data_IF_819890033786
#
_entry.id   IF_819890033786
#
_cell.length_a   1.000
_cell.length_b   1.000
_cell.length_c   1.000
_cell.angle_alpha   90.00
_cell.angle_beta   90.00
_cell.angle_gamma   90.00
#
_symmetry.space_group_name_H-M   'P 1'
#
loop_
_entity.id
_entity.type
_entity.pdbx_description
1 polymer ?
#
# COMPACT_ATOMS: atom_id res chain seq x y z
N UNK A 1 -16.00 -18.04 -29.08
CA UNK A 1 -16.34 -16.78 -28.26
C UNK A 1 -15.28 -16.21 -28.66
N UNK A 2 -14.71 -15.11 -29.12
CA UNK A 2 -13.55 -14.31 -29.42
C UNK A 2 -13.12 -14.14 -28.22
N UNK A 3 -11.97 -14.08 -27.38
CA UNK A 3 -11.48 -13.24 -26.63
C UNK A 3 -11.30 -11.65 -26.73
N UNK A 4 -11.96 -10.85 -26.09
CA UNK A 4 -12.09 -9.36 -26.42
C UNK A 4 -10.67 -9.00 -26.36
N UNK A 5 -9.76 -8.23 -27.70
CA UNK A 5 -8.59 -7.92 -27.64
C UNK A 5 -8.35 -7.42 -25.91
N UNK A 6 -7.62 -8.11 -25.10
CA UNK A 6 -6.79 -7.70 -23.77
C UNK A 6 -6.13 -7.11 -23.88
N UNK A 7 -6.13 -6.27 -24.67
CA UNK A 7 -4.75 -4.90 -24.78
C UNK A 7 -4.71 -3.47 -23.89
N UNK A 8 -4.20 -3.02 -23.43
CA UNK A 8 -4.32 -1.66 -22.49
C UNK A 8 -4.74 -0.95 -23.45
N UNK A 9 -5.78 -0.24 -23.61
CA UNK A 9 -6.24 0.88 -24.67
C UNK A 9 -5.07 2.20 -24.25
N UNK A 10 -5.18 2.46 -25.88
CA UNK A 10 -4.18 3.95 -25.81
C UNK A 10 -4.78 4.56 -24.65
N UNK A 11 -3.59 5.88 -24.54
CA UNK A 11 -3.77 6.73 -22.98
C UNK A 11 -5.01 7.90 -23.51
N UNK A 12 -5.89 7.87 -22.58
CA UNK A 12 -7.13 8.39 -22.76
C UNK A 12 -6.61 10.16 -22.81
N UNK A 13 -7.44 11.42 -23.33
CA UNK A 13 -7.54 12.73 -23.83
C UNK A 13 -7.45 12.81 -22.01
N UNK A 14 -8.32 12.59 -21.48
CA UNK A 14 -8.05 13.41 -19.65
C UNK A 14 -7.17 12.49 -19.12
N UNK A 15 -6.64 11.58 -19.16
CA UNK A 15 -5.37 10.80 -18.76
C UNK A 15 -4.05 12.21 -19.04
N UNK A 16 -3.76 12.13 -20.62
CA UNK A 16 -2.82 12.79 -20.67
C UNK A 16 -3.06 14.15 -19.99
N UNK A 17 -4.23 14.90 -20.30
CA UNK A 17 -4.53 16.15 -19.64
C UNK A 17 -4.35 16.28 -18.34
N UNK A 18 -4.77 15.31 -16.98
CA UNK A 18 -4.24 15.14 -15.86
C UNK A 18 -2.76 14.93 -15.67
N UNK A 19 -2.24 14.38 -16.57
CA UNK A 19 -0.40 13.95 -16.14
C UNK A 19 0.13 15.36 -16.92
N UNK A 20 -0.33 16.29 -17.54
CA UNK A 20 0.15 17.54 -18.04
C UNK A 20 0.35 18.31 -17.13
N UNK A 21 -1.21 18.33 -16.46
CA UNK A 21 -1.54 19.43 -15.32
C UNK A 21 -0.83 19.27 -14.09
N UNK A 22 -0.37 18.06 -13.92
CA UNK A 22 0.41 17.94 -12.46
C UNK A 22 1.67 17.70 -13.05
N UNK A 23 2.03 18.28 -14.07
CA UNK A 23 3.25 18.03 -14.51
C UNK A 23 4.12 16.65 -14.73
N UNK A 24 3.44 16.12 -15.09
CA UNK A 24 4.54 14.48 -14.72
C UNK A 24 4.54 14.26 -16.28
N UNK A 25 4.22 14.58 -17.46
CA UNK A 25 4.72 14.54 -18.79
C UNK A 25 4.84 15.90 -19.26
N UNK A 26 5.60 16.40 -19.80
CA UNK A 26 6.17 17.50 -20.82
C UNK A 26 5.09 17.73 -21.91
N UNK A 27 5.04 16.55 -22.54
CA UNK A 27 4.01 16.96 -24.43
C UNK A 27 2.49 15.29 -24.07
N UNK A 28 1.86 15.39 -24.80
CA UNK A 28 1.04 14.64 -25.21
C UNK A 28 2.12 13.21 -26.15
N UNK A 29 3.35 13.70 -26.63
CA UNK A 29 4.16 12.99 -27.24
C UNK A 29 4.89 11.87 -26.47
N UNK A 30 5.32 12.82 -25.28
CA UNK A 30 6.04 12.27 -24.25
C UNK A 30 5.32 11.16 -23.14
N UNK A 31 4.41 10.49 -23.66
CA UNK A 31 4.39 9.08 -23.05
C UNK A 31 5.21 7.86 -23.28
N UNK A 32 6.66 8.24 -24.20
CA UNK A 32 7.95 7.47 -23.96
C UNK A 32 8.10 7.33 -23.29
N UNK A 33 8.38 8.56 -22.07
CA UNK A 33 8.82 8.28 -20.58
C UNK A 33 8.72 7.76 -19.49
N UNK A 34 7.52 7.11 -19.87
CA UNK A 34 6.89 5.84 -18.78
C UNK A 34 6.98 4.51 -18.97
N UNK A 35 8.18 4.46 -18.07
CA UNK A 35 8.53 3.10 -17.90
C UNK A 35 8.01 2.31 -17.33
N UNK A 36 7.24 1.25 -18.22
CA UNK A 36 6.44 0.57 -17.17
C UNK A 36 7.20 -0.81 -16.84
N UNK A 37 7.17 -0.54 -15.42
CA UNK A 37 7.59 -1.58 -14.39
C UNK A 37 7.05 -2.74 -13.81
N UNK A 38 5.95 -2.71 -14.04
CA UNK A 38 4.49 -3.72 -13.37
C UNK A 38 3.27 -3.99 -14.62
N UNK A 39 2.97 -5.29 -15.09
CA UNK A 39 1.87 -5.49 -15.62
C UNK A 39 1.46 -7.29 -14.43
N UNK A 40 0.07 -6.58 -14.17
CA UNK A 40 -0.50 -7.80 -13.96
C UNK A 40 -2.33 -7.85 -14.21
N UNK A 41 -2.68 -8.66 -14.58
CA UNK A 41 -4.33 -9.23 -14.46
C UNK A 41 -4.79 -9.49 -13.53
N UNK A 42 -6.29 -9.25 -12.73
CA UNK A 42 -6.71 -9.31 -11.70
C UNK A 42 -8.36 -9.67 -12.11
N UNK A 43 -8.77 -10.53 -12.63
CA UNK A 43 -10.18 -10.95 -12.55
C UNK A 43 -9.98 -10.30 -14.33
N UNK A 44 -11.47 -9.38 -14.92
CA UNK A 44 -11.47 -8.88 -15.72
C UNK A 44 -10.66 -7.24 -15.58
N UNK A 45 -9.82 -7.29 -15.12
CA UNK A 45 -8.42 -6.01 -14.58
C UNK A 45 -7.49 -6.01 -15.03
N UNK A 46 -6.74 -5.30 -16.10
CA UNK A 46 -5.19 -4.95 -16.52
C UNK A 46 -5.15 -3.25 -15.31
N UNK A 47 -3.89 -4.46 -14.82
CA UNK A 47 -3.02 -3.02 -13.61
C UNK A 47 -2.19 -2.94 -14.28
N UNK A 48 -1.67 -1.71 -14.50
CA UNK A 48 -0.58 -1.56 -15.10
C UNK A 48 0.15 -0.71 -14.14
N UNK A 49 1.88 -0.68 -13.83
CA UNK A 49 2.30 0.80 -12.55
C UNK A 49 3.92 0.88 -13.83
N UNK A 50 3.75 2.20 -14.10
CA UNK A 50 4.60 3.41 -14.64
C UNK A 50 5.72 3.78 -13.29
N UNK A 51 6.87 4.18 -14.04
CA UNK A 51 7.57 4.80 -13.48
C UNK A 51 8.02 5.95 -14.27
N UNK A 52 7.81 7.36 -13.86
CA UNK A 52 8.58 8.45 -14.86
C UNK A 52 9.93 8.93 -13.86
N UNK A 53 10.49 9.44 -15.42
CA UNK A 53 11.66 10.41 -15.16
C UNK A 53 11.65 11.62 -13.58
N UNK A 54 11.12 11.67 -13.60
CA UNK A 54 10.38 13.14 -12.96
C UNK A 54 9.61 12.56 -11.39
N UNK A 55 9.76 11.32 -10.91
CA UNK A 55 10.08 10.83 -9.82
C UNK A 55 8.37 10.56 -9.20
N UNK A 56 7.58 10.07 -10.32
CA UNK A 56 6.44 9.88 -9.90
C UNK A 56 6.10 8.62 -10.51
N UNK A 57 4.94 7.55 -9.63
CA UNK A 57 4.42 6.39 -9.91
C UNK A 57 2.99 6.62 -10.23
N UNK A 58 2.65 6.02 -11.41
CA UNK A 58 1.22 5.82 -12.35
C UNK A 58 0.92 4.32 -11.65
N UNK A 59 -0.39 4.29 -11.35
CA UNK A 59 -0.91 3.15 -11.62
C UNK A 59 -2.28 2.91 -11.92
N UNK A 60 -2.04 2.56 -13.06
CA UNK A 60 -3.17 2.69 -14.35
C UNK A 60 -4.43 1.18 -14.05
N UNK A 61 -5.54 1.38 -14.18
CA UNK A 61 -6.37 0.35 -14.39
C UNK A 61 -7.36 -0.10 -15.33
N UNK A 62 -7.01 -0.98 -16.27
CA UNK A 62 -8.19 -1.02 -17.06
C UNK A 62 -9.08 -2.14 -16.73
N UNK A 63 -10.49 -1.36 -16.87
CA UNK A 63 -11.99 -2.66 -16.54
C UNK A 63 -12.04 -2.89 -17.41
N UNK A 64 -12.33 -4.05 -18.05
CA UNK A 64 -12.99 -4.97 -19.43
C UNK A 64 -14.17 -5.15 -18.82
N UNK A 65 -15.29 -5.82 -19.78
CA UNK A 65 -16.51 -6.63 -19.11
C UNK A 65 -16.20 -7.52 -18.94
N UNK A 66 -17.99 -8.12 -17.61
CA UNK A 66 -17.19 -8.98 -17.10
C UNK A 66 -16.82 -9.32 -15.51
N UNK A 67 -16.40 -9.82 -14.59
CA UNK A 67 -16.13 -9.40 -13.32
C UNK A 67 -14.86 -8.86 -12.95
N UNK A 68 -15.17 -7.35 -12.06
CA UNK A 68 -14.15 -6.26 -11.71
C UNK A 68 -13.86 -6.64 -10.33
N UNK A 69 -12.85 -5.91 -10.15
CA UNK A 69 -12.57 -5.38 -8.82
C UNK A 69 -12.95 -4.53 -8.01
N UNK A 70 -13.98 -5.20 -7.53
CA UNK A 70 -14.56 -3.93 -6.46
C UNK A 70 -14.34 -3.14 -5.56
N UNK A 71 -12.65 -3.51 -5.36
CA UNK A 71 -12.10 -2.85 -3.74
C UNK A 71 -11.87 -1.44 -3.89
N UNK A 72 -11.73 -0.77 -5.40
CA UNK A 72 -11.49 0.60 -5.06
C UNK A 72 -9.84 0.70 -5.13
N UNK A 73 -8.96 0.15 -5.03
CA UNK A 73 -7.75 0.14 -4.51
C UNK A 73 -7.02 1.37 -4.34
N UNK A 74 -7.12 1.85 -5.64
CA UNK A 74 -6.84 3.45 -5.86
C UNK A 74 -7.60 4.10 -4.86
N UNK A 75 -8.70 4.46 -4.49
CA UNK A 75 -9.39 5.23 -3.76
C UNK A 75 -8.96 5.28 -2.01
N UNK A 76 -9.09 3.65 -1.70
CA UNK A 76 -8.26 3.48 -0.82
C UNK A 76 -6.75 3.74 -0.34
N UNK A 77 -5.83 3.55 -1.48
CA UNK A 77 -4.61 4.13 -1.73
C UNK A 77 -4.70 5.94 -0.71
N UNK A 78 -5.25 6.61 -1.60
CA UNK A 78 -5.47 8.13 -2.26
C UNK A 78 -5.55 8.31 -0.49
N UNK A 79 -7.14 7.81 0.32
CA UNK A 79 -6.98 8.16 1.08
C UNK A 79 -6.42 8.18 2.37
N UNK A 80 -5.60 7.16 2.59
CA UNK A 80 -4.65 6.38 3.37
C UNK A 80 -3.66 7.52 3.31
N UNK A 81 -3.13 8.17 2.16
CA UNK A 81 -1.87 8.64 1.75
C UNK A 81 -2.09 10.13 2.28
N UNK A 82 -3.34 10.60 1.65
CA UNK A 82 -3.60 11.73 2.24
C UNK A 82 -3.76 12.21 3.67
N UNK A 83 -4.11 10.53 4.99
CA UNK A 83 -4.15 10.81 5.77
C UNK A 83 -2.29 10.84 6.65
N UNK A 84 -1.84 10.30 5.74
CA UNK A 84 -0.52 10.44 5.98
C UNK A 84 0.46 11.38 6.04
N UNK A 85 0.24 11.94 5.05
CA UNK A 85 0.78 13.63 4.68
C UNK A 85 2.10 13.73 5.88
N UNK A 86 3.20 13.78 5.50
CA UNK A 86 4.47 14.34 6.29
C UNK A 86 4.83 13.43 6.88
N UNK A 87 4.39 11.59 6.67
CA UNK A 87 5.10 10.84 6.77
C UNK A 87 6.20 10.06 5.58
N UNK A 88 6.84 9.30 6.17
CA UNK A 88 7.85 8.48 4.91
C UNK A 88 7.03 7.06 4.40
N UNK A 89 5.98 8.59 3.44
CA UNK A 89 5.12 7.58 3.00
C UNK A 89 5.16 8.52 1.34
N UNK A 90 4.96 7.36 0.02
CA UNK A 90 4.44 8.52 -1.02
C UNK A 90 2.95 9.29 -0.89
N UNK A 91 3.24 10.98 -1.55
CA UNK A 91 2.35 11.52 -1.51
C UNK A 91 1.02 11.41 -2.49
N UNK A 92 0.24 11.25 -2.46
CA UNK A 92 -1.15 10.78 -3.45
C UNK A 92 -1.20 12.37 -4.13
N UNK A 93 -1.36 12.50 -5.38
CA UNK A 93 -1.39 13.57 -6.24
C UNK A 93 -2.71 13.69 -6.32
N UNK A 94 -3.63 12.31 -6.50
CA UNK A 94 -4.80 12.27 -6.75
C UNK A 94 -5.14 11.00 -7.52
N UNK A 95 -6.19 10.72 -8.32
CA UNK A 95 -7.40 10.00 -9.11
C UNK A 95 -7.97 10.04 -10.38
N UNK A 96 -7.91 9.93 -11.30
CA UNK A 96 -9.04 9.99 -12.14
C UNK A 96 -9.44 8.74 -12.51
N UNK A 97 -11.19 8.97 -13.12
CA UNK A 97 -11.73 7.72 -13.49
C UNK A 97 -11.91 8.37 -15.12
N UNK A 98 -11.60 7.57 -16.12
CA UNK A 98 -11.75 7.51 -17.62
C UNK A 98 -12.70 6.44 -18.09
N UNK A 99 -13.39 7.07 -19.19
CA UNK A 99 -14.43 5.99 -20.37
C UNK A 99 -13.63 5.97 -21.98
N UNK A 100 -12.66 4.56 -21.67
CA UNK A 100 -12.49 4.55 -23.01
C UNK A 100 -13.60 4.36 -24.47
N UNK A 101 -14.25 3.66 -23.60
CA UNK A 101 -15.43 3.31 -24.64
C UNK A 101 -17.09 3.15 -23.78
N UNK A 102 -17.60 2.43 -24.91
CA UNK A 102 -19.11 1.55 -23.80
C UNK A 102 -19.23 0.76 -22.88
N UNK A 103 -17.98 0.10 -23.04
CA UNK A 103 -17.63 -1.38 -22.09
C UNK A 103 -16.65 -1.40 -21.89
N UNK A 104 -15.19 -0.24 -21.78
CA UNK A 104 -14.24 0.00 -20.71
C UNK A 104 -13.81 1.22 -20.28
N UNK A 105 -13.47 1.02 -18.76
CA UNK A 105 -13.46 2.03 -18.25
C UNK A 105 -12.10 2.26 -17.22
N UNK A 106 -11.13 3.10 -17.40
CA UNK A 106 -10.26 3.57 -16.90
C UNK A 106 -10.30 3.92 -15.90
N UNK A 107 -9.08 3.93 -14.55
CA UNK A 107 -8.55 4.73 -13.76
C UNK A 107 -7.19 4.79 -13.44
N UNK A 108 -6.30 5.92 -13.22
CA UNK A 108 -5.40 6.63 -13.32
C UNK A 108 -5.08 7.06 -11.67
N UNK A 109 -4.20 6.28 -10.94
CA UNK A 109 -3.68 6.62 -9.99
C UNK A 109 -2.19 7.16 -9.69
N UNK A 110 -2.16 8.40 -9.33
CA UNK A 110 -0.89 9.38 -9.32
C UNK A 110 -0.52 8.95 -7.78
N UNK A 111 0.88 9.29 -7.66
CA UNK A 111 1.49 9.38 -6.38
C UNK A 111 2.85 10.04 -6.79
N UNK A 112 3.64 10.25 -5.40
CA UNK A 112 5.07 10.50 -5.70
C UNK A 112 6.10 9.46 -5.52
N UNK A 113 6.95 9.01 -6.11
CA UNK A 113 7.94 8.07 -5.87
C UNK A 113 8.66 8.30 -4.74
N UNK A 114 8.77 7.66 -3.71
CA UNK A 114 9.54 7.29 -2.71
C UNK A 114 11.15 6.92 -2.76
N UNK A 115 11.73 7.00 -2.67
CA UNK A 115 13.23 6.76 -2.85
C UNK A 115 13.77 6.41 -2.09
N UNK A 116 14.56 4.83 -2.20
CA UNK A 116 14.98 4.46 -1.01
C UNK A 116 15.72 2.83 -1.58
N UNK A 117 16.24 2.16 -0.53
CA UNK A 117 17.00 0.69 -0.63
C UNK A 117 16.21 -0.09 0.13
N UNK A 118 16.20 -1.32 -0.44
CA UNK A 118 15.71 -2.43 1.32
C UNK A 118 16.01 -2.37 2.45
N UNK A 119 15.73 -3.03 2.90
CA UNK A 119 15.70 -2.21 4.45
C UNK A 119 16.40 -3.93 4.94
N UNK A 120 17.56 -3.33 5.98
CA UNK A 120 18.74 -4.37 6.43
C UNK A 120 17.99 -4.86 7.54
N UNK A 121 16.95 -5.90 8.05
CA UNK A 121 16.53 -6.04 9.04
C UNK A 121 17.27 -7.00 10.49
N UNK A 122 18.12 -7.17 9.78
CA UNK A 122 19.57 -7.47 10.89
C UNK A 122 19.93 -6.60 12.23
N UNK A 123 19.71 -5.18 12.02
CA UNK A 123 20.01 -3.81 12.46
C UNK A 123 19.00 -4.02 13.40
N UNK A 124 18.88 -4.03 14.61
CA UNK A 124 17.80 -3.61 15.73
C UNK A 124 17.31 -1.94 15.63
N UNK A 125 17.94 -1.21 15.37
CA UNK A 125 17.68 -0.04 14.94
C UNK A 125 16.68 0.26 14.01
N UNK A 126 16.54 -0.33 12.97
CA UNK A 126 15.78 -0.89 12.04
C UNK A 126 13.98 -1.03 12.46
N UNK A 127 14.24 -2.29 13.26
CA UNK A 127 12.86 -2.70 13.79
C UNK A 127 12.83 -1.71 14.51
N UNK A 128 13.23 -0.84 15.49
CA UNK A 128 13.11 -0.13 16.68
C UNK A 128 12.12 1.64 14.86
N UNK A 129 12.64 1.32 14.22
CA UNK A 129 12.11 2.22 13.33
C UNK A 129 11.04 2.05 12.45
N UNK A 130 10.96 0.47 12.49
CA UNK A 130 9.74 0.13 11.73
C UNK A 130 8.39 0.42 13.05
N UNK A 131 8.84 -0.21 14.36
CA UNK A 131 7.94 0.20 15.42
C UNK A 131 7.06 1.88 15.27
N UNK A 132 8.36 2.64 15.61
CA UNK A 132 8.32 3.95 15.13
C UNK A 132 7.35 4.07 13.72
N UNK A 133 7.67 4.02 12.60
CA UNK A 133 6.56 4.06 11.39
C UNK A 133 4.90 3.38 11.68
N UNK A 134 5.04 2.35 12.19
CA UNK A 134 3.86 1.76 11.85
C UNK A 134 2.92 2.27 13.39
N UNK A 135 3.38 2.50 14.25
CA UNK A 135 2.74 3.22 15.09
C UNK A 135 1.87 5.12 14.90
N UNK A 136 2.74 5.58 14.06
CA UNK A 136 2.95 6.72 13.84
C UNK A 136 1.43 6.42 12.62
N UNK A 137 1.58 5.30 11.57
CA UNK A 137 0.60 4.93 10.41
C UNK A 137 -0.79 4.96 11.40
N UNK A 138 -0.77 4.20 12.79
CA UNK A 138 -2.15 3.82 13.26
C UNK A 138 -2.72 5.04 13.97
N UNK A 139 -1.05 6.03 14.82
CA UNK A 139 -1.77 7.05 15.39
C UNK A 139 -3.00 7.70 14.71
N UNK A 140 -2.62 7.89 12.94
CA UNK A 140 -3.26 8.89 12.29
C UNK A 140 -4.53 8.11 11.43
N UNK A 141 -4.59 6.54 12.54
CA UNK A 141 -6.11 5.80 12.19
C UNK A 141 -6.62 5.58 11.00
N UNK A 142 -4.80 5.18 9.96
CA UNK A 142 -4.82 4.46 9.20
C UNK A 142 -4.13 2.49 9.47
N UNK A 143 -4.68 1.57 9.01
CA UNK A 143 -4.18 0.20 8.66
C UNK A 143 -4.00 0.04 7.32
N UNK A 144 -3.08 -0.80 7.73
CA UNK A 144 -1.71 -0.86 6.16
C UNK A 144 -2.75 -1.97 5.46
N UNK A 145 -2.65 -3.08 6.18
CA UNK A 145 -3.45 -4.25 5.91
C UNK A 145 -2.61 -5.23 4.88
N UNK A 146 -1.57 -4.72 4.55
CA UNK A 146 -0.34 -5.68 3.69
C UNK A 146 0.91 -5.14 4.08
N UNK A 147 1.61 -5.59 5.45
CA UNK A 147 2.73 -5.48 5.95
C UNK A 147 4.10 -6.68 5.33
N UNK A 148 3.51 -6.55 3.86
CA UNK A 148 5.06 -7.89 3.26
C UNK A 148 6.50 -6.83 3.67
N UNK A 149 7.43 -7.81 3.94
CA UNK A 149 8.38 -6.90 3.94
C UNK A 149 9.35 -6.19 2.34
N UNK A 150 8.69 -6.54 1.71
CA UNK A 150 8.92 -5.33 0.59
C UNK A 150 8.89 -4.23 0.28
N UNK A 151 7.48 -3.83 0.96
CA UNK A 151 6.85 -2.34 1.18
C UNK A 151 7.87 -1.89 1.61
N UNK A 152 8.71 -2.26 2.82
CA UNK A 152 9.48 -1.54 3.96
C UNK A 152 10.49 -1.41 3.08
N UNK A 153 11.03 0.23 3.33
CA UNK A 153 12.36 0.73 2.43
C UNK A 153 13.07 2.01 3.34
N UNK A 154 14.51 1.56 3.64
CA UNK A 154 15.35 2.57 4.43
C UNK A 154 15.57 4.21 3.41
N UNK A 155 14.84 4.89 3.30
CA UNK A 155 14.39 6.20 2.69
C UNK A 155 16.02 6.59 2.61
N UNK A 156 16.11 7.66 1.03
CA UNK A 156 17.00 8.22 1.03
C UNK A 156 16.99 9.53 1.39
N UNK A 157 15.88 10.02 1.62
CA UNK A 157 15.95 11.49 2.30
C UNK A 157 15.99 11.68 3.45
N UNK A 158 15.98 10.97 4.38
CA UNK A 158 16.13 10.59 5.68
C UNK A 158 16.87 9.72 5.84
N UNK A 159 17.94 9.57 6.48
CA UNK A 159 19.13 8.63 7.16
C UNK A 159 18.98 7.73 7.98
N UNK A 160 18.66 6.28 8.44
CA UNK A 160 17.81 5.53 8.94
C UNK A 160 16.44 5.43 9.44
N UNK A 161 15.74 6.82 8.27
CA UNK A 161 14.53 6.27 8.55
C UNK A 161 13.63 5.27 7.60
N UNK A 162 12.64 4.31 7.95
CA UNK A 162 11.71 3.56 7.32
C UNK A 162 10.71 3.94 6.78
N UNK A 163 10.36 4.22 5.53
CA UNK A 163 9.33 4.19 5.22
C UNK A 163 8.61 3.04 4.51
N UNK A 164 7.26 3.37 3.98
CA UNK A 164 6.26 2.51 3.29
C UNK A 164 5.93 2.63 2.08
N UNK A 165 5.60 1.89 1.14
CA UNK A 165 5.16 2.00 -0.21
C UNK A 165 3.64 1.70 -1.01
N UNK A 166 2.86 0.68 -0.26
CA UNK A 166 2.16 0.05 -0.59
C UNK A 166 1.07 -0.12 -0.27
N UNK A 167 0.04 1.24 0.05
CA UNK A 167 -1.43 1.43 0.56
C UNK A 167 -2.41 0.79 -0.14
N UNK A 168 -2.45 0.16 -1.15
CA UNK A 168 -3.78 -0.53 -2.18
C UNK A 168 -4.42 -1.21 -1.23
N UNK A 169 -3.93 -2.05 -0.03
CA UNK A 169 -5.27 -2.53 0.64
C UNK A 169 -5.69 -1.72 2.35
N UNK A 170 -4.80 -0.67 2.30
CA UNK A 170 -5.19 0.17 3.41
C UNK A 170 -6.53 0.18 3.61
N UNK A 171 -6.88 1.02 5.03
CA UNK A 171 -8.47 1.44 5.35
C UNK A 171 -8.21 2.26 6.35
N UNK A 172 -9.05 3.79 6.29
CA UNK A 172 -8.48 4.95 7.30
C UNK A 172 -9.91 5.05 7.55
N UNK A 173 -9.86 4.93 9.08
CA UNK A 173 -10.68 5.63 10.46
C UNK A 173 -11.09 6.37 10.76
N UNK A 174 -12.11 7.37 11.36
CA UNK A 174 -12.13 8.40 11.62
C UNK A 174 -11.58 8.44 13.16
N UNK A 175 -11.60 7.36 13.65
CA UNK A 175 -10.77 7.28 15.10
C UNK A 175 -10.34 6.01 15.58
N UNK A 176 -9.95 6.19 16.84
CA UNK A 176 -9.30 4.62 17.47
C UNK A 176 -10.65 4.00 18.18
N UNK A 177 -11.52 3.45 16.86
CA UNK A 177 -12.63 2.84 17.58
C UNK A 177 -12.52 1.16 17.22
N UNK A 178 -13.28 0.53 17.71
CA UNK A 178 -12.96 -1.03 18.21
C UNK A 178 -12.83 -1.65 16.55
N UNK A 179 -13.49 -0.98 15.68
CA UNK A 179 -13.05 -1.57 14.28
C UNK A 179 -11.69 -1.36 13.51
N UNK A 180 -11.15 -0.06 13.79
CA UNK A 180 -9.60 -0.09 13.80
C UNK A 180 -8.65 -0.51 14.83
N UNK A 181 -9.33 -1.16 15.88
CA UNK A 181 -8.31 -1.91 16.51
C UNK A 181 -8.26 -3.01 16.48
N UNK A 182 -9.25 -3.52 16.09
CA UNK A 182 -9.26 -5.26 14.93
C UNK A 182 -8.19 -5.10 13.60
N UNK A 183 -8.23 -3.93 13.00
CA UNK A 183 -7.94 -3.95 12.24
C UNK A 183 -6.18 -3.65 12.61
N UNK A 184 -5.80 -3.27 13.40
CA UNK A 184 -4.19 -2.61 13.90
C UNK A 184 -4.12 -4.37 14.38
N UNK A 185 -4.94 -5.60 15.46
CA UNK A 185 -4.62 -6.49 15.74
C UNK A 185 -4.18 -7.30 14.19
N UNK A 186 -4.79 -7.23 13.29
CA UNK A 186 -4.74 -7.82 11.88
C UNK A 186 -3.68 -7.55 11.00
N UNK A 187 -3.10 -6.07 11.05
CA UNK A 187 -1.82 -5.82 10.95
C UNK A 187 -0.76 -6.27 11.53
N UNK A 188 -0.52 -6.06 12.52
CA UNK A 188 0.38 -6.96 13.78
C UNK A 188 0.38 -8.28 13.35
N UNK A 189 -0.84 -9.43 13.00
CA UNK A 189 -0.47 -10.45 12.61
C UNK A 189 0.24 -10.64 11.09
N UNK A 190 -0.27 -9.85 10.20
CA UNK A 190 0.10 -10.04 8.99
C UNK A 190 1.38 -9.44 8.72
N UNK A 191 2.32 -8.67 9.67
CA UNK A 191 3.58 -8.28 9.81
C UNK A 191 4.37 -9.62 10.35
N UNK A 192 3.91 -9.98 11.53
CA UNK A 192 4.62 -11.65 11.89
C UNK A 192 4.41 -12.62 10.88
N UNK A 193 3.58 -12.58 9.69
CA UNK A 193 3.30 -13.76 9.00
C UNK A 193 4.12 -13.43 7.42
N UNK A 194 4.03 -11.97 7.10
CA UNK A 194 4.57 -11.54 5.80
C UNK A 194 5.84 -10.17 5.85
N UNK A 195 6.09 -10.01 6.86
CA UNK A 195 7.24 -9.41 7.28
C UNK A 195 8.40 -9.89 7.76
N UNK A 196 8.88 -10.91 7.82
CA UNK A 196 9.67 -11.77 7.61
C UNK A 196 10.92 -11.41 8.94
N UNK A 197 10.51 -10.79 9.77
CA UNK A 197 10.98 -11.29 10.60
C UNK A 197 11.31 -12.46 11.82
N UNK A 198 12.00 -12.82 12.65
CA UNK A 198 12.55 -13.56 13.47
C UNK A 198 11.54 -13.58 14.83
N UNK A 199 11.36 -14.11 15.80
CA UNK A 199 11.12 -13.79 17.13
C UNK A 199 11.74 -13.07 17.85
N UNK A 200 12.48 -12.73 17.72
CA UNK A 200 13.77 -11.80 18.73
C UNK A 200 13.05 -10.34 18.42
N UNK A 201 12.87 -10.29 16.66
CA UNK A 201 12.56 -9.21 15.97
C UNK A 201 11.37 -8.74 16.36
N UNK A 202 10.44 -9.69 16.53
CA UNK A 202 8.84 -9.29 16.79
C UNK A 202 8.92 -9.43 18.07
N UNK A 203 9.82 -9.52 18.83
CA UNK A 203 9.51 -9.08 20.30
C UNK A 203 10.09 -7.49 20.52
N UNK A 204 10.82 -7.50 19.95
CA UNK A 204 12.14 -5.59 20.09
C UNK A 204 10.46 -4.71 19.75
N UNK A 205 10.24 -5.31 18.47
CA UNK A 205 9.30 -4.61 17.71
C UNK A 205 8.29 -4.29 18.50
N UNK A 206 7.35 -5.09 19.56
CA UNK A 206 6.07 -5.66 20.20
C UNK A 206 6.62 -4.52 21.11
N UNK A 207 7.45 -4.62 22.05
CA UNK A 207 7.73 -3.89 23.22
C UNK A 207 7.97 -2.07 22.55
N UNK A 208 8.23 -2.03 21.72
CA UNK A 208 8.77 -0.39 20.94
C UNK A 208 7.35 -0.30 20.57
N UNK A 209 6.42 -0.95 20.12
CA UNK A 209 5.53 -0.60 19.36
C UNK A 209 4.03 -0.23 20.29
N UNK A 210 4.37 -1.00 21.48
CA UNK A 210 3.05 -0.88 22.71
C UNK A 210 3.62 0.23 23.36
N UNK A 211 4.82 0.80 23.82
CA UNK A 211 5.65 1.86 24.15
C UNK A 211 4.70 2.85 23.72
N UNK A 212 5.22 3.03 22.44
CA UNK A 212 4.55 4.60 21.52
C UNK A 212 3.19 4.42 21.58
N UNK A 213 2.53 3.46 21.38
CA UNK A 213 0.99 3.31 21.41
C UNK A 213 0.35 3.74 22.67
N UNK A 214 1.06 3.21 23.89
CA UNK A 214 -0.18 3.96 25.16
C UNK A 214 -0.99 3.20 25.06
N UNK A 215 -1.88 1.76 24.54
CA UNK A 215 -2.95 1.11 24.35
C UNK A 215 -3.61 1.14 25.85
N UNK A 216 -4.81 1.64 26.25
CA UNK A 216 -5.53 0.72 27.76
C UNK A 216 -5.69 -0.72 27.74
N UNK A 217 -5.75 -1.57 28.94
CA UNK A 217 -5.80 -2.44 28.71
C UNK A 217 -6.85 -3.12 28.08
N UNK A 218 -7.63 -2.64 27.61
CA UNK A 218 -9.19 -2.84 26.92
C UNK A 218 -9.33 -2.93 25.29
N UNK A 219 -8.27 -1.67 25.05
CA UNK A 219 -7.64 -1.62 23.82
C UNK A 219 -6.79 -2.96 23.46
N UNK A 220 -5.66 -3.15 24.40
CA UNK A 220 -4.86 -4.28 24.10
C UNK A 220 -5.75 -5.50 24.39
N UNK A 221 -6.63 -5.72 24.53
CA UNK A 221 -7.27 -6.67 24.83
C UNK A 221 -7.72 -7.28 23.22
N UNK A 222 -8.95 -6.47 22.62
CA UNK A 222 -9.08 -6.22 21.19
C UNK A 222 -8.43 -6.50 20.44
N UNK A 223 -6.93 -5.71 20.49
CA UNK A 223 -6.29 -5.72 19.78
C UNK A 223 -5.38 -7.47 19.97
N UNK A 224 -5.18 -7.97 20.66
CA UNK A 224 -4.63 -9.51 20.88
C UNK A 224 -5.59 -10.51 20.08
N UNK A 225 -6.66 -10.10 21.10
CA UNK A 225 -8.15 -11.06 20.38
C UNK A 225 -8.01 -11.35 18.59
N UNK A 226 -8.22 -9.94 17.94
CA UNK A 226 -8.11 -9.86 16.67
C UNK A 226 -6.74 -10.38 16.00
N UNK A 227 -5.60 -10.20 16.81
CA UNK A 227 -3.99 -10.54 16.34
C UNK A 227 -4.09 -12.15 16.07
N UNK A 228 -4.12 -12.95 17.57
CA UNK A 228 -4.64 -14.13 17.59
C UNK A 228 -5.57 -14.71 17.01
N UNK A 229 -6.46 -14.75 16.57
CA UNK A 229 -7.71 -15.21 15.48
C UNK A 229 -7.05 -14.96 13.95
N UNK A 230 -6.33 -14.35 13.66
CA UNK A 230 -5.63 -14.34 12.21
C UNK A 230 -4.61 -14.95 12.38
N UNK A 231 -3.55 -15.02 13.29
CA UNK A 231 -2.81 -15.84 13.04
C UNK A 231 -3.30 -17.23 12.96
N UNK A 232 -4.25 -17.96 13.56
CA UNK A 232 -4.77 -19.18 14.41
C UNK A 232 -5.31 -19.73 12.82
N UNK A 233 -6.03 -18.77 12.02
CA UNK A 233 -6.92 -18.91 10.92
C UNK A 233 -5.55 -18.93 9.59
N UNK A 234 -4.42 -18.30 9.30
CA UNK A 234 -3.60 -18.76 8.92
C UNK A 234 -2.91 -19.92 9.12
N UNK A 235 -2.57 -20.90 10.51
CA UNK A 235 -2.46 -22.00 10.94
C UNK A 235 -2.78 -22.62 10.71
N UNK A 236 -4.46 -22.91 10.67
CA UNK A 236 -5.33 -24.11 10.28
C UNK A 236 -5.59 -24.01 8.64
N UNK A 237 -4.92 -22.93 7.91
CA UNK A 237 -5.65 -22.81 6.46
C UNK A 237 -3.91 -23.55 5.39
N UNK A 238 -2.86 -23.11 6.38
CA UNK A 238 -1.18 -23.57 5.66
C UNK A 238 -0.52 -24.58 6.11
N UNK A 239 -1.01 -25.05 7.50
CA UNK A 239 -0.49 -25.56 8.79
C UNK A 239 0.53 -24.58 9.68
N UNK A 240 0.70 -25.28 10.64
CA UNK A 240 1.88 -24.47 11.35
C UNK A 240 3.10 -24.05 10.82
N UNK A 241 3.33 -23.08 10.24
CA UNK A 241 5.03 -23.04 9.48
C UNK A 241 5.99 -23.39 11.01
N UNK A 242 6.45 -24.29 11.48
CA UNK A 242 7.76 -23.84 12.44
C UNK A 242 8.47 -22.98 11.77
N UNK A 243 8.67 -22.40 12.90
CA UNK A 243 9.85 -21.53 13.11
C UNK A 243 10.55 -21.83 14.50
#
# INVERSE_FOLDING_TARGET
MNTPNRQSPDWHPEELSFLNKNKVIKTVATTHDLTLIKKRWAYNTLREVFLTENGYVLKRYTHFPGRKDYRKIWQREHDALKRLDGLNTPDSVGYLYVKHSARITGTLHLRTFLPGSAVDWSSEQNVQNLAALIASIHKRHVAILDPQYENFICTHSCPNAIGFIDFGRARVFSSMNFLMLFHIGKDLAKLNINGRLNSRQIETFSQNYQNLMQFSSLQNSVISFSRNYWLRRRARKYGTADN
#
